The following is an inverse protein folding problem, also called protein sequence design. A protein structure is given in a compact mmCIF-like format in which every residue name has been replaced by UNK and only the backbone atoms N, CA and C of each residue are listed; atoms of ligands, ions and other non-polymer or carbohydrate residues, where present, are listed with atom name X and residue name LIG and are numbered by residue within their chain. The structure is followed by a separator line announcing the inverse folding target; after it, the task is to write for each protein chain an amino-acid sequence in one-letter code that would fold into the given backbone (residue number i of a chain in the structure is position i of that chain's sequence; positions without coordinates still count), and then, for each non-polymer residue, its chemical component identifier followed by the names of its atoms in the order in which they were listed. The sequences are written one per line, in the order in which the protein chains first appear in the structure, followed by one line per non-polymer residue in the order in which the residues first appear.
data_IF_138593930832
#
_entry.id   IF_138593930832
#
_cell.length_a   1.000
_cell.length_b   1.000
_cell.length_c   1.000
_cell.angle_alpha   90.00
_cell.angle_beta   90.00
_cell.angle_gamma   90.00
#
_symmetry.space_group_name_H-M   'P 1'
#
loop_
_entity.id
_entity.type
_entity.pdbx_description
1 polymer ?
#
# COMPACT_ATOMS: atom_id res chain seq x y z
N UNK A 1 -11.85 -9.20 -21.20
CA UNK A 1 -10.56 -8.86 -20.82
C UNK A 1 -10.79 -7.65 -20.32
N UNK A 2 -10.22 -7.83 -18.28
CA UNK A 2 -10.73 -6.99 -17.86
C UNK A 2 -9.23 -5.81 -17.80
N UNK A 3 -9.14 -4.39 -17.79
CA UNK A 3 -7.87 -3.29 -17.99
C UNK A 3 -7.46 -3.85 -16.74
N UNK A 4 -6.09 -4.26 -17.05
CA UNK A 4 -4.87 -4.11 -16.33
C UNK A 4 -3.86 -3.06 -16.41
N UNK A 5 -4.62 -2.24 -14.92
CA UNK A 5 -3.71 -0.77 -14.94
C UNK A 5 -2.56 -1.04 -13.09
N UNK A 6 -1.30 -0.61 -13.22
CA UNK A 6 -0.51 -0.53 -11.91
C UNK A 6 -0.58 1.00 -11.82
N UNK A 7 -0.66 1.41 -10.59
CA UNK A 7 -0.09 2.12 -9.84
C UNK A 7 1.01 2.39 -9.03
N UNK A 8 1.86 3.50 -9.15
CA UNK A 8 3.07 3.86 -8.71
C UNK A 8 3.13 5.20 -7.79
N UNK A 9 3.37 5.02 -6.66
CA UNK A 9 3.45 5.75 -5.54
C UNK A 9 5.05 5.78 -5.26
N UNK A 10 5.80 7.19 -5.25
CA UNK A 10 6.93 7.73 -4.87
C UNK A 10 6.78 8.80 -3.94
N UNK A 11 7.02 8.11 -2.85
CA UNK A 11 7.93 9.42 -1.78
C UNK A 11 9.45 9.76 -1.87
N UNK A 12 9.34 11.01 -2.24
CA UNK A 12 10.45 12.39 -2.67
C UNK A 12 11.20 12.67 -1.28
N UNK A 13 11.82 12.08 -0.68
CA UNK A 13 12.27 12.72 0.86
C UNK A 13 13.38 13.74 0.33
N UNK A 14 13.87 14.01 -0.42
CA UNK A 14 14.60 15.25 -0.89
C UNK A 14 15.81 15.33 0.27
N UNK A 15 16.25 13.96 0.77
CA UNK A 15 17.60 14.30 1.89
C UNK A 15 18.17 13.04 1.18
N UNK A 16 20.05 13.62 1.36
CA UNK A 16 20.86 12.56 0.79
C UNK A 16 21.08 11.07 1.96
N UNK A 17 20.36 11.47 2.94
CA UNK A 17 20.74 10.53 3.76
C UNK A 17 19.51 9.59 3.89
N UNK A 18 18.56 9.60 3.23
CA UNK A 18 17.26 8.87 3.06
C UNK A 18 17.17 8.22 1.81
N UNK A 19 16.79 7.31 1.55
CA UNK A 19 16.48 6.31 0.26
C UNK A 19 14.84 7.08 0.22
N UNK A 20 15.02 7.19 -1.01
CA UNK A 20 13.31 7.94 -2.00
C UNK A 20 12.46 6.24 -1.70
N UNK A 21 11.08 6.16 -2.00
CA UNK A 21 10.88 5.12 -1.65
C UNK A 21 9.52 4.67 -3.01
N UNK A 22 9.44 3.78 -3.16
CA UNK A 22 8.80 3.55 -4.46
C UNK A 22 7.71 2.11 -4.24
N UNK A 23 6.38 2.57 -3.93
CA UNK A 23 5.17 1.21 -3.79
C UNK A 23 4.83 1.41 -4.73
N UNK A 24 4.23 -0.13 -5.90
CA UNK A 24 3.59 -0.47 -7.21
C UNK A 24 2.76 -1.38 -6.24
N UNK A 25 1.45 -0.63 -6.48
CA UNK A 25 0.03 -1.43 -6.63
C UNK A 25 -0.57 -1.97 -7.94
N UNK A 26 -1.22 -3.25 -8.28
CA UNK A 26 -2.22 -3.11 -9.15
C UNK A 26 -3.62 -2.94 -8.98
N UNK A 27 -4.23 -2.02 -9.89
CA UNK A 27 -5.16 -1.55 -9.53
C UNK A 27 -6.61 -2.66 -9.53
N UNK A 28 -6.66 -3.30 -10.33
CA UNK A 28 -7.24 -4.91 -10.29
C UNK A 28 -7.40 -5.35 -9.12
N UNK A 29 -8.27 -6.60 -8.56
CA UNK A 29 -8.35 -6.73 -7.46
C UNK A 29 -7.25 -8.31 -7.21
N UNK A 30 -6.38 -8.10 -7.98
CA UNK A 30 -4.73 -8.58 -7.48
C UNK A 30 -4.47 -7.85 -5.99
N UNK A 31 -4.09 -8.61 -5.33
CA UNK A 31 -3.12 -8.83 -4.60
C UNK A 31 -1.87 -8.63 -4.97
N UNK A 32 -1.08 -7.71 -5.53
CA UNK A 32 -0.08 -7.17 -5.83
C UNK A 32 0.88 -5.57 -5.32
N UNK A 33 1.24 -6.17 -4.32
CA UNK A 33 2.03 -4.73 -3.55
C UNK A 33 3.23 -4.71 -3.64
N UNK A 34 3.90 -3.94 -3.84
CA UNK A 34 5.69 -4.35 -4.45
C UNK A 34 6.58 -2.83 -3.24
N UNK A 35 7.35 -3.01 -2.61
CA UNK A 35 8.09 -2.39 -2.39
C UNK A 35 9.46 -1.84 -2.50
N UNK A 36 10.39 -1.10 -3.06
CA UNK A 36 11.49 -0.83 -3.22
C UNK A 36 12.39 0.29 -2.62
N UNK A 37 13.11 0.15 -2.35
CA UNK A 37 13.97 1.39 -1.71
C UNK A 37 14.95 1.96 -2.91
N UNK A 38 15.27 3.50 -3.57
CA UNK A 38 15.69 3.63 -4.73
C UNK A 38 16.83 4.49 -4.12
N UNK A 39 17.44 4.76 -4.94
CA UNK A 39 18.78 5.43 -4.61
C UNK A 39 18.78 7.11 -4.76
N UNK A 40 17.86 7.51 -5.87
CA UNK A 40 17.20 9.15 -6.12
C UNK A 40 16.17 8.50 -7.34
N UNK A 41 14.98 8.54 -7.27
CA UNK A 41 13.85 8.47 -7.44
C UNK A 41 13.40 10.17 -7.90
N UNK A 42 14.34 10.60 -9.48
CA UNK A 42 13.97 11.77 -9.98
C UNK A 42 12.81 11.83 -10.68
N UNK A 43 12.37 10.33 -11.65
CA UNK A 43 11.44 9.91 -12.12
C UNK A 43 10.95 8.64 -11.64
N UNK A 44 9.79 8.85 -12.21
CA UNK A 44 9.25 7.17 -12.40
C UNK A 44 9.47 6.63 -13.68
N UNK A 45 9.54 5.13 -13.56
CA UNK A 45 10.01 4.55 -14.75
C UNK A 45 9.24 5.05 -16.17
N UNK A 46 10.45 5.69 -17.08
CA UNK A 46 10.01 6.08 -18.28
C UNK A 46 9.77 5.53 -19.60
N UNK A 47 10.43 4.25 -19.29
CA UNK A 47 10.31 3.36 -20.48
C UNK A 47 9.14 2.44 -20.43
N UNK A 48 8.24 2.52 -21.04
CA UNK A 48 7.17 1.55 -21.49
C UNK A 48 7.92 0.37 -21.25
N UNK A 49 6.94 -0.66 -20.79
CA UNK A 49 7.61 -1.97 -21.02
C UNK A 49 6.99 -2.24 -22.29
N UNK A 50 6.11 -1.89 -22.93
CA UNK A 50 5.55 -1.86 -23.93
C UNK A 50 5.43 -0.51 -25.07
N UNK A 51 5.03 -0.56 -26.18
CA UNK A 51 4.26 0.87 -26.88
C UNK A 51 3.15 0.95 -26.51
N UNK A 52 2.67 -0.63 -26.25
CA UNK A 52 0.98 -0.65 -25.68
C UNK A 52 0.66 -0.59 -24.21
N UNK A 53 1.64 0.09 -23.44
CA UNK A 53 1.51 0.77 -21.96
C UNK A 53 1.18 2.35 -22.07
N UNK A 54 0.00 2.79 -21.70
CA UNK A 54 -0.39 4.20 -21.61
C UNK A 54 0.12 4.68 -20.12
N UNK A 55 0.96 5.71 -20.06
CA UNK A 55 1.30 6.68 -19.04
C UNK A 55 0.61 7.44 -18.28
N UNK A 56 -0.09 7.79 -17.22
CA UNK A 56 0.32 9.08 -16.81
C UNK A 56 0.95 9.27 -15.45
N UNK A 57 1.55 10.43 -15.07
CA UNK A 57 2.29 10.55 -14.28
C UNK A 57 2.05 12.13 -13.53
N UNK A 58 1.65 12.58 -12.02
CA UNK A 58 2.35 13.72 -11.67
C UNK A 58 3.58 14.39 -11.22
N UNK A 59 3.96 15.02 -11.40
CA UNK A 59 5.23 15.93 -11.17
C UNK A 59 6.18 15.56 -9.80
N UNK A 60 7.48 15.20 -10.42
CA UNK A 60 7.98 14.82 -9.53
C UNK A 60 9.61 15.50 -8.75
N UNK A 61 9.08 16.48 -9.34
CA UNK A 61 9.93 17.90 -8.74
C UNK A 61 10.00 18.59 -7.59
N UNK A 62 8.81 18.12 -6.85
CA UNK A 62 9.02 18.41 -5.29
C UNK A 62 8.84 17.42 -4.47
N UNK A 63 9.35 17.83 -3.19
CA UNK A 63 9.28 16.71 -2.06
C UNK A 63 7.74 16.78 -1.74
N UNK A 64 7.57 14.94 -1.79
CA UNK A 64 6.35 14.46 -1.36
C UNK A 64 6.02 13.22 -1.91
N UNK A 65 4.71 12.91 -1.78
CA UNK A 65 4.00 11.69 -2.62
C UNK A 65 3.82 12.30 -4.06
N UNK A 66 4.49 11.77 -5.18
CA UNK A 66 4.28 11.22 -6.48
C UNK A 66 3.66 10.64 -6.57
N UNK A 67 2.74 10.12 -7.81
CA UNK A 67 2.20 8.94 -8.43
C UNK A 67 2.30 9.07 -9.88
N UNK A 68 2.22 7.98 -10.79
CA UNK A 68 1.41 7.36 -11.71
C UNK A 68 0.82 5.87 -11.72
N UNK A 69 0.19 6.41 -12.96
CA UNK A 69 -0.49 5.15 -13.84
C UNK A 69 -0.27 4.36 -14.66
N UNK A 70 0.06 3.36 -15.36
CA UNK A 70 0.67 2.80 -15.92
C UNK A 70 -0.54 1.58 -16.56
N UNK A 71 -1.21 1.81 -17.70
CA UNK A 71 -2.46 0.75 -18.02
C UNK A 71 -1.67 0.33 -19.56
N UNK A 72 -2.37 -1.16 -19.58
CA UNK A 72 -2.58 -1.98 -20.79
C UNK A 72 -3.65 -2.44 -21.46
N UNK A 73 -3.82 -2.73 -22.55
CA UNK A 73 -5.48 -3.32 -22.80
C UNK A 73 -4.81 -5.04 -23.64
N UNK A 74 -3.04 -5.17 -23.46
CA UNK A 74 -2.77 -6.68 -24.16
C UNK A 74 -1.89 -6.84 -22.76
N UNK A 75 -0.95 -6.17 -21.78
CA UNK A 75 -0.28 -6.72 -20.82
C UNK A 75 -1.23 -6.84 -19.66
N UNK A 76 -0.91 -7.92 -18.86
CA UNK A 76 -1.68 -8.05 -17.70
C UNK A 76 -0.61 -6.85 -16.62
N UNK A 77 -1.14 -7.12 -15.01
CA UNK A 77 -1.12 -5.97 -13.93
C UNK A 77 0.83 -6.33 -13.51
N UNK A 78 0.44 -7.73 -13.80
CA UNK A 78 1.90 -8.41 -12.97
C UNK A 78 3.17 -8.37 -14.36
N UNK A 79 2.59 -8.71 -15.41
CA UNK A 79 3.65 -8.58 -16.24
C UNK A 79 3.97 -6.76 -16.43
N UNK A 80 2.90 -5.86 -16.62
CA UNK A 80 3.60 -4.50 -16.51
C UNK A 80 4.14 -4.48 -14.91
N UNK A 81 4.22 -4.74 -13.87
CA UNK A 81 4.68 -4.41 -12.33
C UNK A 81 6.07 -4.71 -12.60
N UNK A 82 6.21 -6.10 -13.37
CA UNK A 82 7.82 -6.58 -13.53
C UNK A 82 8.67 -5.65 -14.15
N UNK A 83 8.09 -5.73 -15.31
CA UNK A 83 8.95 -4.49 -16.77
C UNK A 83 8.73 -3.03 -16.02
N UNK A 84 7.86 -2.89 -15.04
CA UNK A 84 8.82 -1.23 -13.79
C UNK A 84 9.76 -1.96 -13.45
N UNK A 85 9.72 -2.63 -12.31
CA UNK A 85 10.34 -2.88 -11.63
C UNK A 85 12.33 -3.62 -11.92
N UNK A 86 12.27 -4.08 -13.03
CA UNK A 86 13.46 -4.41 -13.78
C UNK A 86 14.30 -3.10 -14.67
N UNK A 87 13.55 -1.86 -14.31
CA UNK A 87 13.89 -0.40 -14.77
C UNK A 87 14.66 0.56 -13.18
N UNK A 88 13.80 -0.48 -12.29
CA UNK A 88 14.36 0.63 -10.86
C UNK A 88 15.61 0.28 -10.46
N UNK A 89 16.36 1.15 -10.31
CA UNK A 89 18.14 1.19 -9.45
C UNK A 89 17.91 0.73 -7.85
N UNK A 90 18.16 -0.68 -7.56
CA UNK A 90 17.42 -0.51 -5.85
C UNK A 90 18.56 0.05 -5.53
N UNK A 91 18.52 0.46 -4.29
CA UNK A 91 19.07 1.39 -3.61
C UNK A 91 20.60 0.71 -2.70
N UNK A 92 21.84 0.66 -3.27
CA UNK A 92 23.40 -0.14 -2.91
C UNK A 92 23.78 0.45 -1.96
N UNK A 93 23.74 -0.47 -0.73
CA UNK A 93 24.65 0.21 0.32
C UNK A 93 26.31 0.32 0.08
N UNK A 94 26.82 1.39 -0.69
CA UNK A 94 28.53 1.84 -0.46
C UNK A 94 28.61 2.65 -0.07
N UNK A 95 27.61 3.95 1.10
CA UNK A 95 27.75 4.40 1.59
C UNK A 95 26.83 4.32 3.08
N UNK A 96 27.38 5.70 3.86
CA UNK A 96 27.73 4.91 5.78
C UNK A 96 25.83 5.32 6.28
N UNK A 97 24.80 4.59 5.44
CA UNK A 97 23.72 4.87 6.40
C UNK A 97 23.23 3.26 6.05
N UNK A 98 23.87 2.07 6.59
CA UNK A 98 22.58 0.62 6.96
C UNK A 98 21.63 1.32 8.00
N UNK A 99 20.58 1.76 7.36
CA UNK A 99 19.12 1.94 7.97
C UNK A 99 19.18 0.74 9.44
N UNK A 100 18.85 1.36 10.46
CA UNK A 100 19.55 0.39 11.62
C UNK A 100 18.18 -0.53 11.59
N UNK A 101 17.77 -1.06 10.79
CA UNK A 101 16.55 -1.90 10.58
C UNK A 101 17.10 -3.16 10.28
N UNK A 102 18.92 -3.92 10.96
CA UNK A 102 18.71 -5.07 11.44
C UNK A 102 18.47 -5.02 12.76
N UNK A 103 17.49 -5.95 13.11
CA UNK A 103 17.24 -6.33 14.30
C UNK A 103 19.01 -6.79 15.11
N UNK A 104 19.21 -5.99 16.22
CA UNK A 104 20.19 -6.24 16.53
C UNK A 104 19.60 -7.72 17.33
N UNK A 105 20.87 -8.94 16.90
CA UNK A 105 20.32 -10.28 17.77
C UNK A 105 20.43 -10.30 19.11
N UNK A 106 20.44 -9.02 19.68
CA UNK A 106 20.10 -9.20 21.48
C UNK A 106 18.98 -8.07 21.61
N UNK A 107 17.70 -8.25 20.32
CA UNK A 107 16.56 -7.72 20.62
C UNK A 107 16.11 -8.12 22.20
N UNK A 108 15.58 -7.42 23.15
CA UNK A 108 15.46 -7.62 24.52
C UNK A 108 13.87 -7.74 24.20
N UNK A 109 13.34 -7.40 23.29
CA UNK A 109 11.51 -8.09 23.37
C UNK A 109 11.66 -9.44 22.51
N UNK A 110 12.36 -9.73 22.11
CA UNK A 110 12.44 -11.05 20.94
C UNK A 110 13.20 -12.27 22.26
N UNK A 111 13.87 -11.90 23.19
CA UNK A 111 14.56 -12.50 23.92
C UNK A 111 13.44 -12.81 25.43
N UNK A 112 12.63 -11.46 25.76
CA UNK A 112 11.40 -11.64 26.63
C UNK A 112 10.21 -12.63 26.24
N UNK A 113 10.05 -12.55 24.38
CA UNK A 113 8.88 -12.89 24.08
C UNK A 113 9.16 -14.53 23.91
N UNK A 114 10.64 -14.59 24.00
CA UNK A 114 10.63 -16.49 23.29
C UNK A 114 10.61 -17.08 25.19
N UNK A 115 11.33 -16.51 26.32
CA UNK A 115 10.93 -16.82 27.69
C UNK A 115 9.29 -16.93 28.65
N UNK A 116 8.90 -15.78 27.70
CA UNK A 116 7.44 -16.34 28.01
C UNK A 116 6.58 -16.88 27.32
N UNK A 117 7.18 -17.27 25.97
CA UNK A 117 6.73 -18.33 25.04
C UNK A 117 7.04 -20.13 25.53
N UNK A 118 8.21 -20.31 26.29
CA UNK A 118 8.85 -21.07 26.74
C UNK A 118 8.29 -21.86 27.99
N UNK A 119 7.76 -20.84 28.66
CA UNK A 119 7.50 -20.54 30.27
C UNK A 119 5.54 -21.31 29.82
N UNK A 120 5.54 -21.12 29.10
CA UNK A 120 3.74 -21.57 28.44
C UNK A 120 3.63 -22.58 27.30
N UNK A 121 4.80 -23.30 27.03
CA UNK A 121 5.04 -24.77 26.21
C UNK A 121 4.87 -24.39 24.91
N UNK A 122 4.60 -22.86 24.37
CA UNK A 122 4.50 -22.30 22.79
C UNK A 122 3.09 -21.70 23.09
N UNK A 123 1.84 -21.86 23.90
CA UNK A 123 0.90 -21.21 24.05
C UNK A 123 1.00 -19.86 23.42
N UNK A 124 -0.25 -19.17 23.37
CA UNK A 124 -0.53 -17.66 22.86
C UNK A 124 -0.22 -16.77 23.93
N UNK A 125 0.67 -16.04 23.90
CA UNK A 125 0.84 -14.07 24.74
C UNK A 125 -0.17 -13.60 24.43
N UNK A 126 -0.23 -12.96 24.98
CA UNK A 126 -1.60 -11.89 25.01
C UNK A 126 -0.64 -10.24 25.02
N UNK A 127 -1.00 -9.49 24.31
CA UNK A 127 -0.65 -7.95 24.22
C UNK A 127 -0.98 -7.44 25.34
N UNK A 128 -2.14 -7.63 26.60
CA UNK A 128 -2.35 -6.64 27.79
C UNK A 128 -0.82 -7.55 28.36
N UNK A 129 -0.80 -8.73 28.53
CA UNK A 129 0.70 -9.20 29.28
C UNK A 129 2.37 -8.38 28.86
N UNK A 130 2.43 -8.79 27.75
CA UNK A 130 3.48 -8.08 27.38
C UNK A 130 3.54 -6.40 27.32
N UNK A 131 2.48 -5.62 27.37
CA UNK A 131 2.51 -4.22 27.41
C UNK A 131 2.79 -4.25 29.22
N UNK A 132 2.67 -4.79 29.93
CA UNK A 132 2.56 -5.21 31.30
C UNK A 132 4.53 -5.51 31.86
N UNK A 133 4.75 -5.86 30.66
CA UNK A 133 6.01 -6.16 31.04
C UNK A 133 6.93 -5.39 30.35
N UNK A 134 6.90 -4.08 29.57
CA UNK A 134 7.37 -3.41 29.11
C UNK A 134 8.65 -3.54 28.32
N UNK A 135 8.97 -4.53 28.27
CA UNK A 135 9.80 -5.36 27.21
C UNK A 135 10.07 -4.80 25.40
N UNK A 136 8.18 -4.55 25.49
CA UNK A 136 8.48 -4.55 23.84
C UNK A 136 7.34 -3.15 23.53
N UNK A 137 7.94 -2.56 22.64
CA UNK A 137 7.09 -1.09 22.46
C UNK A 137 6.29 -1.87 20.87
N UNK A 138 5.10 -1.61 20.31
CA UNK A 138 4.15 -2.10 18.98
C UNK A 138 5.67 -1.60 18.01
N UNK A 139 6.37 -0.77 17.83
CA UNK A 139 7.43 -1.03 16.66
C UNK A 139 7.89 -2.34 16.50
N UNK A 140 8.68 -2.57 17.54
CA UNK A 140 9.49 -4.33 17.92
C UNK A 140 8.44 -5.08 17.79
N UNK A 141 7.33 -5.08 17.93
CA UNK A 141 6.34 -6.20 17.77
C UNK A 141 5.96 -6.45 16.46
N UNK A 142 6.02 -5.16 15.63
CA UNK A 142 5.83 -5.84 13.65
C UNK A 142 6.99 -5.66 13.30
N UNK A 143 7.96 -5.33 14.02
CA UNK A 143 9.43 -5.43 12.87
C UNK A 143 9.51 -7.11 13.05
N UNK A 144 9.50 -7.86 14.17
CA UNK A 144 9.47 -9.20 14.72
C UNK A 144 8.21 -10.02 14.28
N UNK A 145 7.12 -9.57 14.08
CA UNK A 145 6.09 -10.46 12.77
C UNK A 145 6.26 -10.29 11.21
N UNK A 146 7.02 -9.30 11.04
CA UNK A 146 8.07 -8.72 9.56
C UNK A 146 8.73 -9.95 9.25
N UNK A 147 9.84 -9.75 9.79
CA UNK A 147 10.89 -10.74 9.93
C UNK A 147 10.58 -12.04 10.13
N UNK A 148 9.00 -12.08 10.32
CA UNK A 148 9.07 -14.13 10.69
C UNK A 148 9.19 -15.07 12.17
N UNK A 149 10.16 -13.80 12.80
CA UNK A 149 10.29 -14.28 14.26
C UNK A 149 9.22 -14.34 15.31
N UNK A 150 7.95 -14.18 15.04
CA UNK A 150 6.65 -13.86 16.20
C UNK A 150 5.78 -14.35 14.77
N UNK A 151 4.48 -14.99 15.20
CA UNK A 151 3.25 -15.15 14.47
C UNK A 151 2.39 -14.68 15.23
N UNK A 152 1.53 -13.82 14.51
CA UNK A 152 0.06 -13.03 14.94
C UNK A 152 -0.81 -13.77 14.71
N UNK A 153 -1.65 -13.99 15.76
CA UNK A 153 -2.60 -15.60 15.64
C UNK A 153 -4.06 -14.50 15.59
N UNK A 154 -4.89 -14.97 14.88
CA UNK A 154 -6.08 -14.29 14.60
C UNK A 154 -6.95 -14.59 15.85
N UNK A 155 -6.92 -15.80 16.06
CA UNK A 155 -8.29 -16.52 17.18
C UNK A 155 -7.40 -16.30 18.63
N UNK A 156 -8.18 -16.55 19.88
CA UNK A 156 -8.16 -17.06 21.21
C UNK A 156 -7.58 -18.44 21.47
N UNK A 157 -8.07 -18.92 20.40
CA UNK A 157 -7.60 -20.81 20.48
C UNK A 157 -6.37 -21.22 19.79
N UNK A 158 -5.72 -22.26 19.87
CA UNK A 158 -5.48 -23.00 18.77
C UNK A 158 -5.81 -24.44 18.65
N UNK A 159 -5.71 -24.30 17.52
CA UNK A 159 -6.69 -25.96 17.18
C UNK A 159 -5.66 -27.60 17.73
N UNK A 160 -6.49 -28.08 18.17
CA UNK A 160 -5.82 -29.22 19.06
C UNK A 160 -4.64 -29.88 18.05
N UNK A 161 -5.47 -30.22 16.87
CA UNK A 161 -4.49 -30.35 15.63
C UNK A 161 -3.55 -29.70 14.61
N UNK A 162 -3.22 -28.54 15.15
CA UNK A 162 -2.18 -28.07 14.41
C UNK A 162 -0.88 -28.36 14.96
N UNK A 163 0.00 -28.68 14.36
CA UNK A 163 1.70 -29.27 14.90
C UNK A 163 2.15 -28.04 14.90
N UNK A 164 2.31 -27.84 16.20
CA UNK A 164 2.74 -26.66 17.09
C UNK A 164 4.34 -26.24 16.30
N UNK A 165 4.80 -25.83 15.44
CA UNK A 165 5.88 -25.62 15.45
C UNK A 165 6.50 -24.64 16.76
N UNK A 166 7.60 -25.00 17.09
CA UNK A 166 7.83 -23.62 18.52
C UNK A 166 8.23 -22.62 18.19
N UNK A 167 7.01 -21.52 18.04
CA UNK A 167 7.17 -20.46 17.72
C UNK A 167 6.51 -19.50 18.59
N UNK A 168 7.47 -18.40 18.86
CA UNK A 168 6.36 -17.16 19.30
C UNK A 168 5.11 -17.05 18.87
N UNK A 169 3.91 -17.05 19.57
CA UNK A 169 2.55 -16.54 18.92
C UNK A 169 2.10 -15.60 20.07
N UNK A 170 1.60 -14.52 19.12
CA UNK A 170 0.75 -13.47 20.29
C UNK A 170 -0.63 -13.45 19.55
N UNK A 171 -1.52 -13.13 20.22
CA UNK A 171 -2.55 -12.60 20.06
C UNK A 171 -3.22 -11.54 20.80
N UNK A 172 -3.42 -10.51 19.93
CA UNK A 172 -3.94 -8.98 20.22
C UNK A 172 -5.04 -8.80 21.17
N UNK A 173 -5.29 -8.93 22.12
CA UNK A 173 -6.28 -8.90 22.79
C UNK A 173 -6.50 -7.75 23.22
N UNK A 174 -5.61 -7.00 23.26
CA UNK A 174 -5.56 -5.08 22.88
C UNK A 174 -5.07 -4.43 22.18
N UNK A 175 -5.24 -3.00 21.88
CA UNK A 175 -4.15 -2.74 20.87
C UNK A 175 -3.17 -2.04 20.93
N UNK A 176 -2.02 -2.28 20.59
CA UNK A 176 -0.45 -1.58 20.46
C UNK A 176 -0.77 -0.41 19.93
N UNK A 177 -0.29 0.86 20.81
CA UNK A 177 0.21 1.90 20.43
C UNK A 177 1.00 2.14 19.63
N UNK A 178 1.06 2.74 18.79
CA UNK A 178 2.16 3.19 17.22
C UNK A 178 2.49 4.19 17.18
N UNK A 179 3.66 5.03 16.89
CA UNK A 179 4.01 6.02 16.44
C UNK A 179 3.66 6.18 15.08
N UNK A 180 3.70 7.50 14.98
CA UNK A 180 3.01 8.00 12.87
C UNK A 180 4.31 8.17 12.48
N UNK A 181 4.37 7.32 11.45
CA UNK A 181 5.65 7.78 10.17
C UNK A 181 5.41 8.98 9.06
N UNK A 182 7.29 9.41 8.61
CA UNK A 182 7.00 10.23 7.93
C UNK A 182 5.93 10.58 6.50
N UNK A 183 5.75 11.75 6.11
CA UNK A 183 4.91 12.08 4.84
C UNK A 183 3.48 11.17 4.74
N UNK A 184 2.54 12.28 5.20
CA UNK A 184 1.38 12.33 5.81
C UNK A 184 0.45 12.98 4.53
N UNK A 185 -0.49 12.25 4.16
CA UNK A 185 -1.49 12.56 2.99
C UNK A 185 -2.67 12.32 3.46
N UNK A 186 -3.39 13.64 4.09
CA UNK A 186 -4.85 13.18 4.70
C UNK A 186 -5.77 13.71 3.46
N UNK A 187 -7.31 12.75 3.65
CA UNK A 187 -8.49 13.17 2.61
C UNK A 187 -9.85 13.07 3.51
N UNK A 188 -10.26 13.79 3.21
CA UNK A 188 -11.28 14.19 4.48
C UNK A 188 -12.83 12.45 4.17
N UNK A 189 -12.91 12.33 5.55
CA UNK A 189 -13.82 11.07 5.42
C UNK A 189 -14.92 10.47 4.86
N UNK A 190 -15.11 9.73 4.64
CA UNK A 190 -16.83 8.74 3.95
C UNK A 190 -17.37 8.09 5.37
N UNK A 191 -18.65 7.97 4.84
CA UNK A 191 -19.55 7.05 5.88
C UNK A 191 -18.77 5.40 5.53
N UNK A 192 -18.29 4.88 6.18
CA UNK A 192 -17.95 3.41 6.68
C UNK A 192 -18.86 2.37 7.30
N UNK A 193 -19.78 1.32 7.05
CA UNK A 193 -20.50 0.75 7.85
C UNK A 193 -21.48 1.72 8.82
N UNK A 194 -22.10 3.02 8.16
CA UNK A 194 -22.75 3.53 8.84
C UNK A 194 -21.86 4.51 10.16
N UNK A 195 -20.69 4.48 10.11
CA UNK A 195 -20.42 5.16 10.57
C UNK A 195 -19.54 6.15 10.14
N UNK A 196 -19.51 6.99 10.51
CA UNK A 196 -18.57 8.54 9.81
C UNK A 196 -17.08 7.90 10.25
N UNK A 197 -16.13 7.72 9.23
CA UNK A 197 -14.79 7.43 9.77
C UNK A 197 -13.74 8.50 8.91
N UNK A 198 -12.94 9.16 8.48
CA UNK A 198 -11.81 9.76 8.08
C UNK A 198 -11.15 8.97 7.76
N UNK A 199 -10.23 8.87 6.88
CA UNK A 199 -9.13 8.10 6.21
C UNK A 199 -8.29 8.61 5.67
N UNK A 200 -6.69 8.24 6.07
CA UNK A 200 -5.68 9.03 5.38
C UNK A 200 -4.67 7.88 5.15
N UNK A 201 -3.63 8.45 4.02
CA UNK A 201 -3.23 7.47 3.26
C UNK A 201 -1.06 7.79 4.02
N UNK A 202 -0.77 7.20 4.52
CA UNK A 202 0.57 7.61 4.81
C UNK A 202 2.01 6.87 4.65
N UNK A 203 3.15 6.85 4.36
CA UNK A 203 4.05 5.95 4.66
C UNK A 203 4.43 5.77 5.82
N UNK A 204 4.49 4.63 6.29
CA UNK A 204 4.59 3.96 7.78
C UNK A 204 5.72 2.87 7.48
N UNK A 205 6.92 2.96 7.78
CA UNK A 205 8.13 1.93 7.65
C UNK A 205 8.63 2.03 6.49
N UNK A 206 8.21 2.71 5.50
CA UNK A 206 8.93 2.56 4.64
C UNK A 206 7.44 1.78 3.11
N UNK A 207 6.58 1.72 3.75
CA UNK A 207 5.27 1.03 3.24
C UNK A 207 3.98 1.99 2.61
N UNK A 208 3.30 1.96 2.07
CA UNK A 208 2.53 2.63 2.34
C UNK A 208 0.77 2.35 2.45
N UNK A 209 0.45 2.59 3.44
CA UNK A 209 -1.01 2.47 3.80
C UNK A 209 -1.74 3.35 4.41
N UNK A 210 -3.40 2.94 4.76
CA UNK A 210 -4.63 3.27 4.73
C UNK A 210 -5.06 3.19 6.32
N UNK A 211 -5.01 4.66 7.12
CA UNK A 211 -5.32 4.22 8.32
C UNK A 211 -6.82 4.84 8.21
N UNK A 212 -7.36 4.53 9.42
CA UNK A 212 -9.05 5.33 9.61
C UNK A 212 -9.08 5.69 10.96
N UNK A 213 -9.91 6.91 11.15
CA UNK A 213 -10.32 7.37 12.66
C UNK A 213 -11.66 6.92 12.40
N UNK A 214 -12.38 6.75 14.01
CA UNK A 214 -13.62 6.62 14.60
C UNK A 214 -14.06 8.15 14.55
N UNK A 215 -14.36 8.77 14.33
CA UNK A 215 -15.02 10.37 14.86
C UNK A 215 -15.63 10.50 15.87
N UNK A 216 -16.35 9.35 16.32
CA UNK A 216 -17.23 9.32 17.63
C UNK A 216 -16.37 8.95 18.45
N UNK A 217 -15.09 7.91 18.43
CA UNK A 217 -13.81 7.53 19.62
C UNK A 217 -12.66 8.70 19.21
N UNK A 218 -12.64 9.44 18.27
CA UNK A 218 -11.35 9.94 17.76
C UNK A 218 -10.39 9.20 17.86
N UNK A 219 -9.81 8.00 17.52
CA UNK A 219 -9.04 7.30 17.76
C UNK A 219 -8.85 6.40 16.42
N UNK A 220 -7.14 6.69 15.83
CA UNK A 220 -6.59 5.78 14.46
C UNK A 220 -6.36 4.80 14.62
N UNK A 221 -6.60 3.47 14.03
CA UNK A 221 -6.32 2.49 13.40
C UNK A 221 -5.91 2.06 12.28
N UNK A 222 -4.76 0.92 11.96
CA UNK A 222 -4.46 0.90 10.17
C UNK A 222 -5.75 -0.44 9.89
N UNK A 223 -5.97 0.17 8.35
CA UNK A 223 -6.90 -0.23 7.86
C UNK A 223 -6.31 -1.49 6.89
N UNK A 224 -5.17 -0.80 6.53
CA UNK A 224 -3.94 -2.33 5.76
C UNK A 224 -3.84 -2.71 6.81
N UNK A 225 -2.81 -3.90 6.48
CA UNK A 225 -2.15 -4.85 6.99
C UNK A 225 -0.35 -4.54 7.41
N UNK A 226 -0.22 -4.57 8.24
CA UNK A 226 1.22 -3.96 8.71
C UNK A 226 2.24 -5.45 8.12
N UNK A 227 1.82 -6.40 8.17
CA UNK A 227 2.67 -7.72 8.19
C UNK A 227 2.13 -8.67 6.94
N UNK A 228 1.41 -8.59 6.48
CA UNK A 228 0.83 -9.13 4.92
C UNK A 228 0.54 -8.11 4.50
N UNK A 229 1.35 -7.46 3.84
CA UNK A 229 1.77 -7.05 2.57
C UNK A 229 1.21 -6.20 1.53
N UNK A 230 1.24 -7.82 0.71
CA UNK A 230 0.92 -7.66 -0.28
C UNK A 230 -0.44 -7.88 -0.58
N UNK A 231 -1.67 -7.49 0.07
CA UNK A 231 -2.87 -7.40 -0.04
C UNK A 231 -3.81 -5.74 0.20
N UNK A 232 -2.13 -5.08 0.41
CA UNK A 232 -2.68 -3.67 0.62
C UNK A 232 -2.84 -2.98 -0.57
N UNK A 233 -1.99 -3.36 -1.86
CA UNK A 233 -2.53 -3.02 -2.74
C UNK A 233 -4.22 -2.78 -3.41
N UNK A 234 -5.05 -3.18 -3.21
CA UNK A 234 -6.25 -3.66 -3.44
C UNK A 234 -7.26 -2.36 -2.19
N UNK A 235 -6.41 -2.02 -1.08
CA UNK A 235 -6.90 -1.49 -0.24
C UNK A 235 -6.55 0.38 -0.48
N UNK A 236 -5.39 0.44 -1.03
CA UNK A 236 -4.64 1.70 -1.39
C UNK A 236 -5.17 2.53 -2.83
N UNK A 237 -5.95 1.30 -3.90
CA UNK A 237 -5.87 1.50 -4.71
C UNK A 237 -7.78 1.91 -4.64
N UNK A 238 -8.48 0.85 -4.13
CA UNK A 238 -9.71 1.63 -3.13
C UNK A 238 -9.96 2.92 -2.71
N UNK A 239 -8.58 3.37 -1.83
CA UNK A 239 -8.85 4.80 -1.37
C UNK A 239 -8.62 5.60 -2.43
N UNK A 240 -7.10 5.58 -3.25
CA UNK A 240 -7.34 6.03 -4.58
C UNK A 240 -8.52 6.61 -5.36
N UNK A 241 -9.61 5.91 -5.64
CA UNK A 241 -10.37 5.43 -6.27
C UNK A 241 -11.96 6.66 -5.61
N UNK A 242 -12.02 6.59 -4.72
CA UNK A 242 -12.75 7.45 -3.69
C UNK A 242 -12.25 9.05 -3.14
N UNK A 243 -10.71 8.86 -2.90
CA UNK A 243 -10.35 10.48 -2.55
C UNK A 243 -9.82 11.17 -3.57
N UNK A 244 -8.96 10.65 -4.71
CA UNK A 244 -8.63 11.55 -5.56
C UNK A 244 -9.24 11.67 -7.00
N UNK A 245 -10.28 12.81 -7.32
CA UNK A 245 -10.80 12.99 -8.37
C UNK A 245 -10.06 12.59 -9.77
N UNK A 246 -8.68 13.38 -9.86
CA UNK A 246 -7.84 13.21 -10.74
C UNK A 246 -7.68 11.19 -11.87
N UNK A 247 -7.36 10.50 -10.51
CA UNK A 247 -7.29 9.20 -10.66
C UNK A 247 -8.37 8.29 -10.55
N UNK A 248 -9.88 8.61 -10.14
CA UNK A 248 -10.66 8.62 -10.92
C UNK A 248 -11.21 8.85 -11.81
N UNK A 249 -10.78 9.88 -12.31
CA UNK A 249 -11.46 10.17 -13.50
C UNK A 249 -10.58 9.39 -14.47
N UNK A 250 -9.16 9.17 -14.67
CA UNK A 250 -8.01 8.69 -15.54
C UNK A 250 -9.00 7.16 -15.97
N UNK A 251 -9.08 6.51 -14.63
CA UNK A 251 -9.78 4.78 -14.44
C UNK A 251 -10.96 4.92 -14.95
N UNK A 252 -11.88 5.72 -14.29
CA UNK A 252 -13.20 5.69 -15.35
C UNK A 252 -13.10 5.86 -16.74
N UNK A 253 -12.22 6.64 -17.40
CA UNK A 253 -11.63 6.65 -18.67
C UNK A 253 -11.23 5.92 -19.56
N UNK A 254 -10.19 5.35 -19.12
CA UNK A 254 -9.82 3.75 -18.97
C UNK A 254 -10.46 2.77 -19.57
N UNK A 255 -11.12 2.51 -18.75
CA UNK A 255 -12.28 1.18 -18.10
C UNK A 255 -13.22 1.45 -19.31
N UNK A 256 -13.80 2.86 -19.75
CA UNK A 256 -14.27 3.27 -21.05
C UNK A 256 -14.37 2.87 -22.27
N UNK A 257 -12.52 3.26 -22.57
CA UNK A 257 -12.04 3.07 -23.62
C UNK A 257 -11.66 1.09 -24.08
N UNK A 258 -11.50 0.85 -22.91
CA UNK A 258 -11.31 -0.63 -22.75
C UNK A 258 -13.16 -1.26 -23.59
N UNK A 259 -13.71 -1.14 -23.06
CA UNK A 259 -15.56 -1.32 -23.59
C UNK A 259 -15.81 -0.97 -24.65
N UNK A 260 -15.11 0.06 -25.37
CA UNK A 260 -15.16 0.15 -26.71
C UNK A 260 -14.19 -0.55 -27.96
N UNK A 261 -13.16 -1.15 -26.91
CA UNK A 261 -11.96 -1.87 -28.07
C UNK A 261 -12.99 -3.36 -28.03
N UNK A 262 -13.38 -3.86 -27.10
CA UNK A 262 -14.29 -5.09 -26.56
C UNK A 262 -15.34 -5.37 -28.22
N UNK A 263 -15.78 -4.37 -28.33
CA UNK A 263 -16.90 -4.17 -29.70
C UNK A 263 -16.30 -4.50 -30.98
N UNK A 264 -14.91 -4.02 -31.35
CA UNK A 264 -14.45 -5.12 -32.41
C UNK A 264 -14.76 -6.13 -33.00
N UNK A 265 -15.72 -6.64 -33.41
CA UNK A 265 -16.11 -8.01 -34.34
C UNK A 265 -15.33 -7.28 -35.82
N UNK A 266 -14.67 -8.15 -35.88
CA UNK A 266 -13.90 -8.36 -37.24
C UNK A 266 -15.46 -8.24 -38.79
N UNK A 267 -15.00 -6.86 -38.82
CA UNK A 267 -16.27 -6.37 -40.04
C UNK A 267 -15.20 -5.68 -41.24
N UNK A 268 -15.41 -5.92 -42.38
CA UNK A 268 -14.73 -5.45 -43.63
C UNK A 268 -15.70 -4.57 -43.68
N UNK A 269 -14.74 -2.72 -43.20
CA UNK A 269 -15.59 -1.65 -43.92
C UNK A 269 -16.46 -0.76 -42.53
N UNK A 270 -16.03 0.48 -42.14
CA UNK A 270 -16.56 0.82 -40.67
C UNK A 270 -17.85 1.57 -41.57
N UNK A 271 -19.28 0.54 -41.02
CA UNK A 271 -20.45 1.38 -41.16
C UNK A 271 -20.29 2.54 -40.29
N UNK A 272 -21.27 3.38 -39.96
CA UNK A 272 -21.55 5.00 -39.54
C UNK A 272 -21.42 4.46 -38.05
N UNK A 273 -21.88 3.45 -37.70
CA UNK A 273 -22.06 3.39 -36.38
C UNK A 273 -20.17 3.17 -35.38
N UNK A 274 -19.83 2.22 -36.34
CA UNK A 274 -17.98 1.95 -36.15
C UNK A 274 -17.49 3.77 -36.33
N UNK A 275 -17.61 4.11 -37.04
CA UNK A 275 -17.19 5.24 -37.45
C UNK A 275 -17.56 6.22 -35.96
N UNK A 276 -18.83 6.26 -35.35
CA UNK A 276 -19.10 6.85 -34.45
C UNK A 276 -18.58 6.09 -33.17
N UNK A 277 -18.16 4.81 -33.22
CA UNK A 277 -17.32 4.29 -31.80
C UNK A 277 -15.87 4.62 -32.04
N UNK A 278 -15.16 4.86 -33.21
CA UNK A 278 -13.97 5.33 -33.56
C UNK A 278 -13.61 6.64 -32.99
N UNK A 279 -14.58 7.55 -33.67
CA UNK A 279 -14.89 8.97 -33.02
C UNK A 279 -14.76 9.21 -31.78
N UNK A 280 -15.73 8.26 -30.90
CA UNK A 280 -15.73 8.41 -28.87
C UNK A 280 -14.09 7.39 -29.06
N UNK A 281 -13.53 6.75 -28.94
CA UNK A 281 -12.26 6.49 -28.81
C UNK A 281 -11.13 7.34 -28.95
N UNK A 282 -11.08 8.13 -30.14
CA UNK A 282 -10.19 9.11 -30.47
C UNK A 282 -10.17 10.00 -29.58
N UNK A 283 -11.79 10.68 -28.84
CA UNK A 283 -11.72 11.74 -28.21
C UNK A 283 -11.42 11.25 -26.83
N UNK A 284 -11.57 9.61 -26.26
CA UNK A 284 -11.60 9.41 -25.23
C UNK A 284 -10.10 9.17 -24.86
N UNK A 285 -8.93 9.02 -25.95
CA UNK A 285 -7.77 8.88 -25.78
C UNK A 285 -7.10 10.52 -25.53
N UNK A 286 -7.64 11.11 -26.49
CA UNK A 286 -6.93 12.36 -26.40
C UNK A 286 -7.44 13.26 -25.00
N UNK A 287 -8.67 13.15 -24.24
CA UNK A 287 -8.79 13.22 -22.76
C UNK A 287 -7.92 12.46 -22.37
N UNK A 288 -7.79 11.46 -22.13
CA UNK A 288 -6.38 10.84 -21.45
C UNK A 288 -4.96 11.01 -21.28
N UNK A 289 -4.68 12.09 -22.50
CA UNK A 289 -2.86 12.38 -22.92
C UNK A 289 -3.24 13.73 -22.30
N UNK A 290 -4.36 14.41 -22.38
CA UNK A 290 -4.79 16.03 -21.53
C UNK A 290 -5.03 16.11 -20.32
N UNK A 291 -5.30 15.21 -19.74
CA UNK A 291 -5.01 14.41 -18.31
C UNK A 291 -3.73 15.28 -17.77
N UNK A 292 -3.68 15.91 -16.63
CA UNK A 292 -2.26 16.30 -15.31
C UNK A 292 -2.89 15.46 -14.26
N UNK A 293 -1.86 14.83 -13.33
CA UNK A 293 -2.23 14.65 -12.02
C UNK A 293 -1.28 15.27 -10.94
N UNK A 294 -1.83 15.76 -9.93
CA UNK A 294 -1.23 16.99 -9.36
C UNK A 294 -0.57 15.52 -8.22
N UNK A 295 0.57 16.13 -7.55
CA UNK A 295 1.00 15.45 -5.88
C UNK A 295 0.07 15.47 -5.09
N UNK A 296 0.07 13.90 -4.22
CA UNK A 296 -0.54 13.66 -3.25
C UNK A 296 -0.44 15.29 -2.64
N UNK A 297 -1.22 16.23 -1.92
CA UNK A 297 -1.40 16.98 -0.77
C UNK A 297 -1.85 16.71 0.14
N UNK A 298 -1.21 17.16 1.28
CA UNK A 298 -1.55 16.98 2.51
C UNK A 298 -2.62 17.55 3.19
N UNK A 299 -3.91 17.29 3.77
CA UNK A 299 -4.69 18.05 3.80
C UNK A 299 -4.65 18.28 5.74
N UNK A 300 -4.81 19.56 5.91
CA UNK A 300 -4.67 19.95 7.61
C UNK A 300 -5.90 20.07 8.33
N UNK A 301 -6.72 19.27 7.72
CA UNK A 301 -8.26 19.22 9.03
C UNK A 301 -8.14 18.87 9.76
N UNK A 302 -7.29 17.81 10.25
CA UNK A 302 -7.17 17.36 11.41
C UNK A 302 -6.05 17.73 12.79
N UNK A 303 -5.21 18.37 12.09
CA UNK A 303 -3.84 18.89 12.30
C UNK A 303 -2.44 17.39 12.36
N UNK A 304 -1.40 17.49 13.19
CA UNK A 304 -0.63 16.56 12.68
C UNK A 304 -1.44 15.33 14.08
N UNK A 305 -1.28 14.10 13.43
CA UNK A 305 -1.61 13.13 14.10
C UNK A 305 -0.23 12.39 14.41
N UNK A 306 -0.20 12.13 16.03
CA UNK A 306 0.91 11.72 16.35
C UNK A 306 1.00 10.33 16.40
N UNK A 307 -0.45 9.17 17.04
CA UNK A 307 -0.18 7.74 17.14
C UNK A 307 -1.43 7.20 16.16
N UNK A 308 -1.42 6.08 16.15
CA UNK A 308 -2.57 4.68 15.82
C UNK A 308 -2.42 3.84 17.01
N UNK A 309 -3.62 2.73 16.70
CA UNK A 309 -3.89 1.22 17.07
C UNK A 309 -3.86 0.50 15.92
N UNK A 310 -2.88 -0.85 16.64
CA UNK A 310 -2.45 -1.86 15.91
C UNK A 310 -3.03 -2.61 16.82
N UNK A 311 -4.09 -3.82 15.80
CA UNK A 311 -4.76 -4.86 16.18
C UNK A 311 -4.02 -6.34 15.70
N UNK A 312 -2.76 -6.71 15.40
CA UNK A 312 -2.21 -7.39 14.82
C UNK A 312 -2.94 -7.82 13.24
N UNK A 313 -3.11 -6.97 12.50
CA UNK A 313 -3.53 -7.25 11.17
C UNK A 313 -5.18 -8.44 11.06
N UNK A 314 -5.41 -8.18 12.46
CA UNK A 314 -7.32 -8.60 12.39
C UNK A 314 -7.87 -7.52 11.20
N UNK A 315 -8.61 -8.61 10.68
CA UNK A 315 -9.67 -8.05 9.54
C UNK A 315 -10.67 -7.33 10.44
N UNK A 316 -11.18 -6.01 10.90
CA UNK A 316 -12.11 -5.46 11.70
C UNK A 316 -13.34 -5.32 10.30
N UNK A 317 -13.67 -6.82 10.52
CA UNK A 317 -14.88 -6.98 9.25
C UNK A 317 -15.84 -8.40 9.12
N UNK A 318 -16.41 -8.89 10.57
CA UNK A 318 -18.15 -9.30 10.07
C UNK A 318 -18.37 -8.53 11.37
#
# INVERSE_FOLDING_TARGET
MSSSCVAAFLLSIASPFFADRMVLTEISRTHAYVYREISKATQFPLRKPSSDVLMIKSDTQSPGTSYAIYCSQKLDGKTIMQGLLNQLNPFTIDGPSKDQRRINPENSCLVQLSSMAKERNYNLIMTGEIRQSYACTGKNLMELALDGYITIHKHYYVSPNENLAKKVRIFFDEGVEMTLGEGQVYFDGEKVNGKTEDEILMWYNGYLHVFRRRINSGWWYVSTSLTSIELNGYYISRFMLHNNPQYKKFIRTWDFLENLVGKRMHYRGLTHKELAIERKRKTSHEKIERLKLDNLQPSNVHGPVSSFAWYGDRVFGN
#
